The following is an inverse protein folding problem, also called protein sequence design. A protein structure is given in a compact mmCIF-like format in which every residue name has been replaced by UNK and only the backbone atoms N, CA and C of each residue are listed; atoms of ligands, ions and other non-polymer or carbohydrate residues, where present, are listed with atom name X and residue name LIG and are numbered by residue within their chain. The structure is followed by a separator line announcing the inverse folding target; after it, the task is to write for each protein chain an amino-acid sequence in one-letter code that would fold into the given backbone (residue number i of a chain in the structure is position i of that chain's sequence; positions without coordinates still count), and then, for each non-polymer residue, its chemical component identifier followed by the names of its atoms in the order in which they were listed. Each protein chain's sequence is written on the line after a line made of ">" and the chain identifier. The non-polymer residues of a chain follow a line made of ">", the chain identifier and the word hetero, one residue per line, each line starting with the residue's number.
data_IF_316489077716
#
_entry.id   IF_316489077716
#
_cell.length_a   1.000
_cell.length_b   1.000
_cell.length_c   1.000
_cell.angle_alpha   90.00
_cell.angle_beta   90.00
_cell.angle_gamma   90.00
#
_symmetry.space_group_name_H-M   'P 1'
#
loop_
_entity.id
_entity.type
_entity.pdbx_description
1 polymer ?
#
# COMPACT_ATOMS: atom_id res chain seq x y z
N UNK A 1 -40.84 48.25 -65.03
CA UNK A 1 -40.40 47.16 -64.53
C UNK A 1 -38.90 46.89 -63.61
N UNK A 2 -38.61 48.08 -63.21
CA UNK A 2 -37.47 48.24 -62.57
C UNK A 2 -37.46 48.08 -61.11
N UNK A 3 -38.51 48.01 -59.84
CA UNK A 3 -38.62 47.88 -58.64
C UNK A 3 -38.97 46.19 -58.26
N UNK A 4 -39.34 45.52 -59.07
CA UNK A 4 -39.32 44.56 -59.29
C UNK A 4 -38.19 43.43 -58.88
N UNK A 5 -37.42 43.95 -59.75
CA UNK A 5 -35.88 43.26 -59.99
C UNK A 5 -35.17 43.93 -58.72
N UNK A 6 -35.07 44.90 -58.07
CA UNK A 6 -34.27 44.84 -56.91
C UNK A 6 -34.59 44.47 -55.41
N UNK A 7 -36.27 44.81 -55.21
CA UNK A 7 -36.88 43.24 -54.38
C UNK A 7 -35.82 41.65 -54.30
N UNK A 8 -36.39 41.44 -55.51
CA UNK A 8 -35.57 39.97 -56.16
C UNK A 8 -33.95 39.89 -55.43
N UNK A 9 -33.19 40.97 -55.83
CA UNK A 9 -32.01 40.83 -55.32
C UNK A 9 -31.92 41.01 -53.69
N UNK A 10 -31.61 41.95 -53.07
CA UNK A 10 -32.15 42.11 -51.87
C UNK A 10 -32.56 40.89 -50.63
N UNK A 11 -33.56 40.15 -51.39
CA UNK A 11 -34.61 38.74 -50.52
C UNK A 11 -33.45 37.66 -51.43
N UNK A 12 -32.78 37.46 -52.28
CA UNK A 12 -31.50 36.57 -52.10
C UNK A 12 -30.34 36.77 -51.61
N UNK A 13 -30.02 38.34 -51.10
CA UNK A 13 -28.50 38.11 -50.23
C UNK A 13 -29.14 38.55 -48.83
N UNK A 14 -30.56 38.70 -48.27
CA UNK A 14 -30.67 38.18 -47.02
C UNK A 14 -30.68 36.81 -46.61
N UNK A 15 -31.29 36.01 -47.77
CA UNK A 15 -31.17 34.39 -47.45
C UNK A 15 -29.75 33.88 -47.64
N UNK A 16 -29.09 34.56 -48.66
CA UNK A 16 -27.38 34.35 -48.36
C UNK A 16 -26.68 34.50 -47.28
N UNK A 17 -27.28 35.73 -46.47
CA UNK A 17 -26.73 36.20 -45.00
C UNK A 17 -27.03 35.27 -44.06
N UNK A 18 -28.21 35.01 -43.62
CA UNK A 18 -28.89 33.92 -43.05
C UNK A 18 -28.75 32.28 -42.89
N UNK A 19 -28.53 32.06 -44.12
CA UNK A 19 -27.39 30.56 -44.58
C UNK A 19 -26.03 30.51 -44.27
N UNK A 20 -25.35 31.34 -44.51
CA UNK A 20 -23.84 31.85 -43.72
C UNK A 20 -23.69 31.95 -42.11
N UNK A 21 -24.92 32.88 -41.94
CA UNK A 21 -24.26 32.64 -40.41
C UNK A 21 -24.94 31.61 -39.64
N UNK A 22 -26.18 30.68 -40.14
CA UNK A 22 -26.22 29.56 -39.16
C UNK A 22 -25.51 28.67 -39.30
N UNK A 23 -24.74 28.23 -40.66
CA UNK A 23 -23.42 27.58 -41.36
C UNK A 23 -21.85 28.05 -40.34
N UNK A 24 -21.58 29.53 -40.17
CA UNK A 24 -20.89 29.39 -39.07
C UNK A 24 -21.54 29.56 -37.60
N UNK A 25 -22.72 29.19 -37.04
CA UNK A 25 -23.07 29.16 -35.58
C UNK A 25 -22.70 27.26 -35.69
N UNK A 26 -23.36 26.53 -36.48
CA UNK A 26 -23.11 25.83 -36.48
C UNK A 26 -21.65 24.84 -36.42
N UNK A 27 -21.13 25.50 -37.47
CA UNK A 27 -19.64 24.83 -37.10
C UNK A 27 -18.65 25.31 -36.03
N UNK A 28 -19.08 26.32 -35.55
CA UNK A 28 -18.91 26.89 -33.98
C UNK A 28 -19.34 25.71 -33.05
N UNK A 29 -19.83 25.71 -33.26
CA UNK A 29 -20.87 24.56 -31.99
C UNK A 29 -20.22 23.38 -32.03
N UNK A 30 -19.83 22.46 -33.44
CA UNK A 30 -18.67 21.67 -33.59
C UNK A 30 -17.61 21.49 -33.23
N UNK A 31 -17.00 22.77 -33.21
CA UNK A 31 -15.66 22.57 -32.61
C UNK A 31 -15.66 22.77 -31.11
N UNK A 32 -16.53 23.90 -30.79
CA UNK A 32 -16.72 23.23 -29.20
C UNK A 32 -16.71 21.87 -28.72
N UNK A 33 -17.50 20.97 -29.01
CA UNK A 33 -18.07 20.37 -28.88
C UNK A 33 -17.21 18.91 -28.97
N UNK A 34 -15.96 19.30 -30.25
CA UNK A 34 -14.74 19.03 -30.16
C UNK A 34 -13.71 18.96 -29.16
N UNK A 35 -13.43 20.64 -28.84
CA UNK A 35 -12.47 20.55 -27.85
C UNK A 35 -12.89 19.81 -26.45
N UNK A 36 -14.39 20.38 -25.90
CA UNK A 36 -14.91 19.86 -25.00
C UNK A 36 -14.43 18.27 -24.76
N UNK A 37 -14.67 17.35 -25.48
CA UNK A 37 -14.61 15.80 -26.11
C UNK A 37 -13.11 15.52 -25.94
N UNK A 38 -12.28 16.67 -25.85
CA UNK A 38 -10.67 16.27 -26.63
C UNK A 38 -10.01 16.74 -24.76
N UNK A 39 -10.66 17.96 -24.58
CA UNK A 39 -10.72 18.15 -22.83
C UNK A 39 -11.04 17.32 -21.92
N UNK A 40 -12.04 16.60 -22.24
CA UNK A 40 -11.84 15.25 -21.52
C UNK A 40 -11.38 14.08 -21.58
N UNK A 41 -11.04 13.75 -22.49
CA UNK A 41 -10.51 12.38 -23.00
C UNK A 41 -8.77 12.61 -22.53
N UNK A 42 -8.03 14.09 -22.58
CA UNK A 42 -6.90 14.17 -21.39
C UNK A 42 -7.29 14.59 -20.62
N UNK A 43 -8.28 14.66 -19.84
CA UNK A 43 -8.64 14.38 -18.19
C UNK A 43 -8.90 13.25 -18.18
N UNK A 44 -9.16 12.39 -18.71
CA UNK A 44 -9.70 10.93 -18.81
C UNK A 44 -8.35 10.18 -18.40
N UNK A 45 -7.04 10.72 -19.30
CA UNK A 45 -6.00 9.76 -19.51
C UNK A 45 -4.54 10.57 -18.63
N UNK A 46 -5.06 11.15 -17.78
CA UNK A 46 -4.25 11.82 -16.35
C UNK A 46 -4.77 11.13 -15.30
N UNK A 47 -6.04 10.96 -14.92
CA UNK A 47 -6.49 9.72 -14.12
C UNK A 47 -6.06 7.95 -14.28
N UNK A 48 -5.80 7.60 -15.03
CA UNK A 48 -4.72 6.22 -15.50
C UNK A 48 -3.20 6.39 -14.58
N UNK A 49 -2.92 7.39 -14.63
CA UNK A 49 -1.04 7.26 -14.45
C UNK A 49 -0.94 7.33 -12.65
N UNK A 50 -1.50 6.30 -11.90
CA UNK A 50 -1.52 6.32 -10.93
C UNK A 50 -1.28 4.80 -10.66
N UNK A 51 -0.41 4.61 -11.26
CA UNK A 51 0.53 3.04 -10.91
C UNK A 51 0.94 3.36 -9.50
N UNK A 52 0.36 3.09 -8.73
CA UNK A 52 0.83 2.18 -7.16
C UNK A 52 2.21 1.10 -7.69
N UNK A 53 3.02 1.32 -7.66
CA UNK A 53 4.04 0.33 -7.51
C UNK A 53 3.74 -0.36 -6.66
N UNK A 54 3.33 -1.36 -6.30
CA UNK A 54 3.60 -2.45 -5.66
C UNK A 54 5.13 -2.92 -4.97
N UNK A 55 5.42 -2.78 -3.63
CA UNK A 55 7.04 -2.90 -3.23
C UNK A 55 7.01 -4.19 -2.75
N UNK A 56 6.14 -4.89 -2.04
CA UNK A 56 5.69 -5.92 -1.65
C UNK A 56 4.63 -7.07 -2.34
N UNK A 57 4.97 -8.43 -2.20
CA UNK A 57 3.88 -9.43 -2.68
C UNK A 57 3.66 -10.35 -1.40
N UNK A 58 2.92 -10.01 -0.47
CA UNK A 58 2.57 -10.89 0.56
C UNK A 58 1.64 -11.54 0.54
N UNK A 59 1.71 -12.86 0.63
CA UNK A 59 0.35 -13.38 1.10
C UNK A 59 -0.21 -13.44 2.39
N UNK A 60 -1.04 -12.74 2.83
CA UNK A 60 -1.45 -12.64 4.58
C UNK A 60 -2.80 -13.47 4.11
N UNK A 61 -2.51 -14.04 5.58
CA UNK A 61 -3.67 -15.34 6.30
C UNK A 61 -4.52 -14.61 7.68
N UNK A 62 -5.46 -14.60 7.87
CA UNK A 62 -6.02 -14.50 9.46
C UNK A 62 -7.01 -15.96 9.19
N UNK A 63 -6.49 -16.86 10.30
CA UNK A 63 -6.64 -18.03 10.69
C UNK A 63 -7.65 -17.81 12.32
N UNK A 64 -9.03 -17.87 12.26
CA UNK A 64 -9.55 -17.69 13.49
C UNK A 64 -10.57 -19.31 13.48
N UNK A 65 -9.83 -20.49 13.80
CA UNK A 65 -10.40 -21.23 13.81
C UNK A 65 -10.66 -21.91 14.95
N UNK A 66 -10.21 -21.37 15.69
CA UNK A 66 -10.48 -21.52 17.68
C UNK A 66 -11.31 -20.27 18.63
N UNK A 67 -11.65 -19.54 17.36
CA UNK A 67 -12.95 -18.58 17.80
C UNK A 67 -14.34 -19.26 17.94
N UNK A 68 -14.79 -19.46 18.66
CA UNK A 68 -16.28 -19.92 18.62
C UNK A 68 -17.22 -18.63 18.71
N UNK A 69 -18.68 -19.48 17.39
CA UNK A 69 -19.50 -17.71 17.42
C UNK A 69 -18.98 -16.94 16.88
N UNK A 70 -18.03 -16.77 16.36
CA UNK A 70 -18.23 -15.69 15.65
C UNK A 70 -18.21 -15.11 14.70
N UNK A 71 -18.67 -14.23 14.01
CA UNK A 71 -19.16 -13.95 12.63
C UNK A 71 -17.70 -14.01 11.57
N UNK A 72 -17.50 -15.03 10.56
CA UNK A 72 -16.43 -15.29 9.93
C UNK A 72 -16.45 -14.37 8.83
N UNK A 73 -16.81 -13.31 8.80
CA UNK A 73 -17.24 -12.31 7.83
C UNK A 73 -16.05 -11.18 8.79
N UNK A 74 -16.45 -11.18 10.25
CA UNK A 74 -15.45 -10.36 10.67
C UNK A 74 -13.99 -10.40 10.04
N UNK A 75 -13.18 -11.65 10.03
CA UNK A 75 -11.60 -12.34 9.66
C UNK A 75 -11.70 -12.51 8.44
N UNK A 76 -12.97 -12.64 7.63
CA UNK A 76 -12.45 -12.21 5.72
C UNK A 76 -12.29 -11.16 5.50
N UNK A 77 -13.15 -9.77 6.64
CA UNK A 77 -12.91 -8.74 6.07
C UNK A 77 -11.74 -7.87 6.70
N UNK A 78 -10.95 -8.23 7.81
CA UNK A 78 -9.60 -8.15 8.60
C UNK A 78 -8.60 -8.99 7.63
N UNK A 79 -8.49 -9.79 7.09
CA UNK A 79 -7.90 -10.13 5.95
C UNK A 79 -7.63 -9.61 4.62
N UNK A 80 -9.16 -9.57 3.91
CA UNK A 80 -9.31 -8.59 3.06
C UNK A 80 -7.86 -7.04 3.09
N UNK A 81 -8.60 -6.10 4.71
CA UNK A 81 -8.03 -5.03 4.99
C UNK A 81 -6.21 -5.17 4.52
N UNK A 82 -5.50 -6.32 5.38
CA UNK A 82 -4.11 -6.21 5.55
C UNK A 82 -3.56 -6.74 4.51
N UNK A 83 -4.58 -7.38 3.36
CA UNK A 83 -3.56 -7.66 1.94
C UNK A 83 -3.38 -6.65 1.48
N UNK A 84 -4.83 -5.50 1.33
CA UNK A 84 -4.37 -4.56 0.83
C UNK A 84 -3.49 -3.39 1.56
N UNK A 85 -3.79 -3.52 2.86
CA UNK A 85 -2.48 -2.39 3.56
C UNK A 85 -1.39 -2.71 3.44
N UNK A 86 -0.73 -4.41 3.25
CA UNK A 86 0.74 -4.93 3.12
C UNK A 86 1.01 -4.50 1.95
N UNK A 87 0.29 -4.81 1.03
CA UNK A 87 0.76 -4.91 -0.72
C UNK A 87 0.50 -3.29 -1.15
N UNK A 88 -0.31 -2.61 -0.68
CA UNK A 88 -0.49 -1.00 -1.85
C UNK A 88 0.09 0.04 -1.12
N UNK A 89 0.18 -0.19 0.23
CA UNK A 89 1.32 0.80 1.09
C UNK A 89 2.83 1.28 0.76
N UNK A 90 2.91 2.52 0.32
CA UNK A 90 4.50 2.28 -0.31
C UNK A 90 5.55 2.70 1.19
N UNK A 91 6.29 1.44 1.49
CA UNK A 91 6.86 1.33 2.66
C UNK A 91 8.22 1.95 2.28
N UNK A 92 8.58 2.14 1.12
CA UNK A 92 10.23 2.43 0.83
C UNK A 92 9.84 3.79 -0.19
N UNK A 93 11.34 4.41 -0.77
CA UNK A 93 11.00 5.47 -1.94
C UNK A 93 11.54 4.81 -3.41
N UNK A 94 11.77 3.65 -3.24
CA UNK A 94 12.27 2.91 -3.78
C UNK A 94 11.32 2.25 -5.32
N UNK A 95 11.11 2.59 -6.24
CA UNK A 95 10.30 1.86 -7.36
C UNK A 95 10.92 0.63 -7.73
N UNK A 96 10.50 -0.76 -7.22
CA UNK A 96 10.67 -1.88 -8.18
C UNK A 96 9.98 -2.17 -9.08
N UNK A 97 10.24 -2.87 -9.70
CA UNK A 97 9.95 -3.39 -11.18
C UNK A 97 8.67 -4.50 -10.70
N UNK A 98 8.03 -5.52 -11.44
CA UNK A 98 7.23 -6.46 -10.92
C UNK A 98 7.59 -8.03 -10.76
N UNK A 99 8.85 -7.81 -10.90
CA UNK A 99 9.64 -8.95 -10.86
C UNK A 99 10.88 -8.99 -9.50
N UNK A 100 10.93 -8.12 -8.90
CA UNK A 100 11.53 -7.47 -8.11
C UNK A 100 10.83 -7.26 -7.23
N UNK A 101 9.65 -7.58 -6.83
CA UNK A 101 8.74 -7.20 -5.43
C UNK A 101 9.28 -8.28 -4.27
N UNK A 102 9.76 -7.77 -3.45
CA UNK A 102 9.69 -8.64 -2.44
C UNK A 102 8.33 -9.09 -2.10
N UNK A 103 9.22 -10.64 -1.62
CA UNK A 103 7.98 -12.13 -1.72
C UNK A 103 8.02 -12.37 0.19
N UNK A 104 7.11 -12.79 0.47
CA UNK A 104 6.66 -12.97 1.95
C UNK A 104 5.49 -13.50 1.98
N UNK A 105 5.30 -14.01 3.33
CA UNK A 105 3.90 -14.67 4.16
C UNK A 105 3.46 -13.47 5.03
N UNK A 106 2.39 -13.85 5.62
CA UNK A 106 1.37 -13.12 7.02
C UNK A 106 0.77 -14.02 7.59
N UNK A 107 1.13 -15.11 8.76
CA UNK A 107 -0.44 -15.77 9.10
C UNK A 107 -0.49 -15.18 10.11
N UNK A 108 -1.46 -14.53 10.26
CA UNK A 108 -1.95 -14.21 11.82
C UNK A 108 -3.25 -15.56 12.25
N UNK A 109 -2.63 -16.09 13.82
CA UNK A 109 -3.37 -16.65 13.92
C UNK A 109 -4.43 -16.43 15.31
N UNK A 110 -5.96 -16.33 14.96
CA UNK A 110 -6.58 -15.29 16.33
C UNK A 110 -6.65 -16.90 17.21
N UNK A 111 -6.29 -16.42 18.36
CA UNK A 111 -6.33 -17.79 19.43
C UNK A 111 -7.35 -17.34 20.85
N UNK A 112 -7.86 -16.25 20.93
CA UNK A 112 -8.69 -15.16 21.50
C UNK A 112 -9.60 -14.10 21.42
N UNK A 113 -10.57 -14.12 21.86
CA UNK A 113 -11.42 -13.05 21.91
C UNK A 113 -12.01 -12.42 23.40
N UNK A 114 -11.11 -11.74 23.60
CA UNK A 114 -10.41 -10.97 24.94
C UNK A 114 -12.22 -9.86 25.56
N UNK A 115 -12.55 -9.02 24.31
CA UNK A 115 -13.77 -8.06 24.20
C UNK A 115 -14.22 -8.19 22.54
N UNK A 116 -14.97 -7.60 22.53
CA UNK A 116 -15.98 -7.00 21.60
C UNK A 116 -15.17 -7.24 20.22
N UNK A 117 -14.12 -6.21 19.60
CA UNK A 117 -13.72 -6.08 19.14
C UNK A 117 -11.68 -6.30 19.50
N UNK A 118 -11.66 -7.37 20.42
CA UNK A 118 -10.36 -7.13 20.75
C UNK A 118 -9.46 -8.60 21.19
N UNK A 119 -9.11 -8.98 20.09
CA UNK A 119 -8.29 -9.82 19.80
C UNK A 119 -6.50 -10.50 20.43
N UNK A 120 -6.44 -12.14 20.49
CA UNK A 120 -5.15 -12.18 20.92
C UNK A 120 -4.46 -13.38 20.19
N UNK A 121 -2.95 -13.41 19.51
CA UNK A 121 -2.76 -14.51 19.55
C UNK A 121 -1.84 -14.58 18.57
N UNK A 122 -0.91 -15.00 17.91
CA UNK A 122 0.42 -15.12 17.24
C UNK A 122 0.43 -14.45 15.70
N UNK A 123 0.96 -14.02 15.20
CA UNK A 123 1.39 -13.23 14.11
C UNK A 123 2.42 -14.28 13.73
N UNK A 124 2.91 -14.45 12.36
CA UNK A 124 3.95 -15.59 11.64
C UNK A 124 4.31 -14.68 10.68
N UNK A 125 5.87 -14.37 10.76
CA UNK A 125 6.05 -13.49 9.47
C UNK A 125 7.22 -14.23 8.55
N UNK A 126 7.18 -14.36 7.33
CA UNK A 126 8.17 -14.88 6.40
C UNK A 126 8.68 -14.35 5.30
N UNK A 127 9.88 -14.14 5.09
CA UNK A 127 10.35 -13.54 4.20
C UNK A 127 11.36 -14.24 3.31
N UNK A 128 11.08 -14.06 1.72
CA UNK A 128 11.72 -15.29 1.09
C UNK A 128 12.41 -14.64 -0.01
N UNK A 129 13.46 -15.13 -0.64
CA UNK A 129 14.15 -14.77 -1.69
C UNK A 129 14.00 -15.65 -2.51
N UNK A 130 14.17 -15.61 -3.91
CA UNK A 130 14.71 -16.40 -5.06
C UNK A 130 16.13 -16.90 -5.10
N UNK A 131 16.80 -18.10 -5.00
CA UNK A 131 17.61 -18.17 -5.16
C UNK A 131 18.51 -18.21 -6.36
N UNK A 132 19.29 -17.23 -7.10
CA UNK A 132 20.06 -17.69 -8.36
C UNK A 132 19.83 -18.41 -8.97
N UNK A 133 19.40 -18.48 -10.60
CA UNK A 133 19.66 -19.32 -11.03
C UNK A 133 18.67 -20.95 -10.89
N UNK A 134 18.17 -20.93 -9.58
CA UNK A 134 17.15 -21.79 -9.25
C UNK A 134 15.22 -22.00 -9.24
N UNK A 135 14.74 -22.67 -9.17
CA UNK A 135 13.59 -22.66 -8.70
C UNK A 135 13.28 -22.72 -7.33
N UNK A 136 14.21 -22.75 -6.24
CA UNK A 136 14.06 -22.79 -4.71
C UNK A 136 13.79 -21.27 -4.54
N UNK A 137 12.91 -21.29 -3.18
CA UNK A 137 12.88 -19.77 -2.44
C UNK A 137 13.88 -20.03 -1.35
N UNK A 138 14.51 -19.14 -0.64
CA UNK A 138 15.26 -19.22 0.27
C UNK A 138 14.77 -18.73 1.83
N UNK A 139 14.11 -18.80 2.83
CA UNK A 139 13.86 -17.78 3.74
C UNK A 139 15.04 -16.88 4.38
N UNK A 140 14.56 -15.68 4.22
CA UNK A 140 15.98 -14.49 4.77
C UNK A 140 15.36 -13.97 6.11
N UNK A 141 14.20 -13.86 5.79
CA UNK A 141 13.30 -13.97 7.61
C UNK A 141 12.19 -14.98 7.84
N UNK A 142 12.34 -14.98 8.94
CA UNK A 142 11.39 -16.37 9.96
C UNK A 142 11.06 -15.91 11.21
N UNK A 143 9.87 -15.36 11.35
CA UNK A 143 9.71 -14.96 13.09
C UNK A 143 8.18 -15.43 13.43
N UNK A 144 7.99 -15.81 14.56
CA UNK A 144 6.07 -15.91 15.56
C UNK A 144 6.72 -14.84 16.30
N UNK A 145 5.49 -14.15 16.64
CA UNK A 145 5.17 -13.40 17.83
C UNK A 145 4.40 -13.54 18.39
N UNK A 146 4.47 -14.28 19.46
CA UNK A 146 3.20 -14.72 20.55
C UNK A 146 2.69 -13.94 21.52
N UNK A 147 2.65 -12.23 21.44
CA UNK A 147 2.78 -11.70 21.84
C UNK A 147 1.90 -10.51 21.01
N UNK A 148 1.18 -10.71 20.52
CA UNK A 148 0.22 -10.47 19.73
C UNK A 148 -1.17 -10.20 19.58
N UNK A 149 -1.68 -8.44 20.35
CA UNK A 149 -2.69 -8.57 20.77
C UNK A 149 -3.36 -6.80 20.21
N UNK A 150 -4.47 -7.06 19.43
CA UNK A 150 -4.82 -5.95 18.59
C UNK A 150 -6.50 -5.49 18.80
N UNK A 151 -7.11 -5.00 18.72
CA UNK A 151 -8.16 -3.79 18.54
C UNK A 151 -8.72 -4.29 16.48
N UNK A 152 -9.65 -4.60 16.54
CA UNK A 152 -10.25 -4.23 14.86
C UNK A 152 -11.73 -4.57 15.21
N UNK A 153 -12.61 -3.00 14.43
CA UNK A 153 -13.59 -3.17 13.98
C UNK A 153 -14.22 -3.53 12.73
N UNK A 154 -14.86 -3.87 12.38
CA UNK A 154 -15.28 -4.94 10.88
C UNK A 154 -15.62 -3.50 10.25
N UNK A 155 -14.77 -3.63 8.86
CA UNK A 155 -15.11 -2.28 8.00
C UNK A 155 -14.04 -1.24 8.57
N UNK A 156 -12.91 -1.13 9.66
CA UNK A 156 -12.30 -0.39 9.94
C UNK A 156 -10.92 -0.11 8.71
N UNK A 157 -10.67 1.19 8.10
CA UNK A 157 -9.40 1.19 7.29
C UNK A 157 -8.19 1.21 8.12
N UNK A 158 -7.22 0.78 7.77
CA UNK A 158 -6.37 0.27 8.32
C UNK A 158 -4.88 1.67 8.07
N UNK A 159 -4.50 2.20 8.65
CA UNK A 159 -3.66 3.42 8.11
C UNK A 159 -2.95 3.21 9.55
N UNK A 160 -1.68 3.60 8.80
CA UNK A 160 0.07 3.91 9.29
C UNK A 160 0.85 5.13 9.20
N UNK A 161 1.25 5.51 10.25
CA UNK A 161 1.71 6.97 10.00
C UNK A 161 3.37 6.06 10.65
N UNK A 162 4.91 6.15 10.62
CA UNK A 162 5.37 6.15 11.08
C UNK A 162 6.29 7.02 12.36
N UNK A 163 5.56 8.25 12.50
CA UNK A 163 5.73 9.17 13.42
C UNK A 163 4.74 9.24 14.53
N UNK A 164 3.94 8.34 14.41
CA UNK A 164 2.84 8.34 15.46
C UNK A 164 2.28 6.54 15.99
N UNK A 165 2.05 6.22 16.66
CA UNK A 165 1.05 4.95 17.18
C UNK A 165 -0.37 4.93 16.55
N UNK A 166 -0.93 4.07 15.71
CA UNK A 166 -2.12 4.26 15.43
C UNK A 166 -3.18 3.26 16.04
N UNK A 167 -2.31 2.23 16.10
CA UNK A 167 -3.01 1.04 16.49
C UNK A 167 -1.94 -0.27 16.65
N UNK A 168 -1.90 -1.45 17.82
CA UNK A 168 -1.31 -2.46 17.59
C UNK A 168 -1.41 -3.26 16.40
N UNK A 169 -2.56 -3.41 15.72
CA UNK A 169 -2.35 -3.91 14.71
C UNK A 169 -1.23 -3.46 13.57
N UNK A 170 -1.98 -2.42 12.98
CA UNK A 170 -1.05 -1.48 11.80
C UNK A 170 0.60 -1.46 12.22
N UNK A 171 0.95 -1.38 13.32
CA UNK A 171 2.46 -1.02 14.12
C UNK A 171 2.96 -1.81 13.89
N UNK A 172 2.50 -2.69 14.77
CA UNK A 172 2.89 -4.55 14.51
C UNK A 172 3.51 -4.67 13.03
N UNK A 173 2.33 -5.05 12.41
CA UNK A 173 2.49 -5.01 10.96
C UNK A 173 3.87 -4.58 10.25
N UNK A 174 3.16 -2.90 10.64
CA UNK A 174 4.52 -2.56 9.93
C UNK A 174 5.75 -2.49 10.36
N UNK A 175 6.02 -2.65 11.94
CA UNK A 175 7.16 -3.02 12.56
C UNK A 175 8.33 -3.87 12.05
N UNK A 176 7.19 -5.30 11.63
CA UNK A 176 7.93 -6.67 10.69
C UNK A 176 8.06 -6.71 9.62
N UNK A 177 7.40 -5.49 8.74
CA UNK A 177 7.56 -5.20 7.14
C UNK A 177 8.83 -4.79 7.03
N UNK A 178 9.51 -3.34 8.20
CA UNK A 178 10.38 -2.33 7.98
C UNK A 178 11.57 -3.61 8.49
N UNK A 179 11.57 -4.14 9.67
CA UNK A 179 12.56 -5.71 9.96
C UNK A 179 12.88 -6.67 8.79
N UNK A 180 11.97 -7.01 8.08
CA UNK A 180 12.04 -7.59 6.83
C UNK A 180 12.84 -7.02 6.01
N UNK A 181 12.28 -6.12 5.38
CA UNK A 181 13.18 -4.86 4.43
C UNK A 181 14.68 -4.64 5.00
N UNK A 182 14.39 -4.35 6.25
CA UNK A 182 15.67 -3.62 6.88
C UNK A 182 17.15 -5.71 6.24
N UNK A 183 16.90 -6.34 6.93
CA UNK A 183 17.05 -7.42 6.67
C UNK A 183 17.29 -8.02 4.85
N UNK A 184 16.11 -7.44 4.45
CA UNK A 184 16.70 -8.33 2.75
C UNK A 184 17.63 -7.15 1.83
N UNK A 185 17.46 -5.60 2.83
CA UNK A 185 18.55 -4.55 1.89
C UNK A 185 19.92 -4.69 2.63
N UNK A 186 20.31 -5.70 3.74
CA UNK A 186 21.66 -5.90 3.91
C UNK A 186 22.23 -7.47 3.15
N UNK A 187 21.19 -7.81 2.59
CA UNK A 187 21.89 -9.10 1.60
C UNK A 187 22.22 -8.26 0.35
N UNK A 188 22.09 -7.03 0.32
CA UNK A 188 22.58 -6.80 -1.02
C UNK A 188 23.74 -5.25 -0.73
N UNK A 189 23.35 -4.88 0.04
CA UNK A 189 24.98 -3.89 0.39
C UNK A 189 24.95 -3.97 1.65
N UNK A 190 26.56 -4.17 2.20
CA UNK A 190 26.96 -3.63 3.88
C UNK A 190 26.22 -2.11 4.51
N UNK A 191 25.27 -3.58 5.35
CA UNK A 191 24.68 -1.93 6.36
C UNK A 191 23.40 -1.24 5.37
N UNK A 192 23.06 -2.25 4.33
CA UNK A 192 21.92 -1.64 3.12
C UNK A 192 20.61 -1.20 3.81
N UNK A 193 20.22 -2.24 4.86
CA UNK A 193 18.85 -2.26 6.25
C UNK A 193 19.04 -1.16 6.96
N UNK A 194 19.81 -0.35 7.04
CA UNK A 194 19.88 0.97 8.35
C UNK A 194 19.23 1.64 8.27
N UNK A 195 18.16 2.10 7.43
CA UNK A 195 16.93 3.19 7.76
C UNK A 195 16.05 2.40 7.51
N UNK A 196 15.79 1.15 7.51
CA UNK A 196 14.63 0.14 7.49
C UNK A 196 14.69 -0.07 9.10
N UNK A 197 15.87 -0.24 9.73
CA UNK A 197 15.83 -0.85 11.10
C UNK A 197 15.53 0.74 11.68
N UNK A 198 16.01 1.90 11.65
CA UNK A 198 15.52 2.95 12.34
C UNK A 198 14.69 3.62 12.41
N UNK A 199 13.60 2.96 11.37
CA UNK A 199 12.36 3.12 10.79
C UNK A 199 11.42 2.09 11.87
N UNK A 200 11.63 1.03 11.92
CA UNK A 200 11.35 0.02 12.79
C UNK A 200 11.95 0.77 14.47
N UNK A 201 12.63 0.78 15.27
CA UNK A 201 13.05 1.23 16.00
C UNK A 201 12.00 2.85 16.15
N UNK A 202 11.74 3.19 15.49
CA UNK A 202 11.26 4.51 15.80
C UNK A 202 9.38 3.97 16.56
N UNK A 203 8.91 3.19 15.66
CA UNK A 203 7.61 2.52 15.87
C UNK A 203 7.90 1.30 17.38
N UNK A 204 8.64 1.18 17.55
CA UNK A 204 9.21 0.39 19.16
C UNK A 204 9.23 1.72 20.06
N UNK A 205 9.78 2.61 19.91
CA UNK A 205 9.79 3.61 20.56
C UNK A 205 8.66 5.05 20.99
N UNK A 206 7.65 4.49 20.23
CA UNK A 206 6.89 5.53 19.95
C UNK A 206 5.14 4.57 21.00
N UNK A 207 5.64 3.08 20.48
CA UNK A 207 4.76 1.85 21.15
C UNK A 207 4.72 2.25 22.57
N UNK A 208 3.25 1.56 23.30
CA UNK A 208 3.02 1.57 24.01
C UNK A 208 3.29 0.20 25.29
N UNK A 209 4.01 0.88 26.51
CA UNK A 209 4.70 -0.69 27.67
C UNK A 209 3.71 -1.48 27.42
N UNK A 210 3.58 -2.56 26.11
CA UNK A 210 2.24 -3.76 26.16
C UNK A 210 3.46 -4.67 26.23
N UNK A 211 2.94 -5.99 26.54
CA UNK A 211 3.75 -7.45 27.15
C UNK A 211 4.80 -7.54 25.23
N UNK A 212 4.58 -6.98 24.40
CA UNK A 212 4.75 -7.02 23.20
C UNK A 212 6.29 -6.01 22.53
N UNK A 213 6.12 -4.65 22.94
CA UNK A 213 6.49 -3.48 23.19
C UNK A 213 7.62 -3.20 24.68
N UNK A 214 7.53 -4.35 25.96
CA UNK A 214 7.71 -3.59 26.88
C UNK A 214 9.69 -3.44 27.25
N UNK A 215 9.79 -2.80 27.43
CA UNK A 215 11.53 -2.47 26.77
C UNK A 215 12.29 -3.54 28.61
N UNK A 216 11.72 -3.87 29.05
CA UNK A 216 12.57 -4.95 29.81
C UNK A 216 12.44 -6.01 30.33
N UNK A 217 12.05 -6.33 28.64
CA UNK A 217 11.85 -7.86 28.33
C UNK A 217 12.99 -8.31 27.78
N UNK A 218 13.06 -9.83 27.56
CA UNK A 218 14.53 -9.56 26.72
C UNK A 218 13.81 -10.25 25.24
N UNK A 219 12.62 -10.87 25.28
CA UNK A 219 12.38 -11.57 23.95
C UNK A 219 10.65 -10.87 23.57
N UNK A 220 10.97 -10.10 22.75
CA UNK A 220 9.61 -8.95 22.33
C UNK A 220 10.40 -8.01 21.26
N UNK A 221 9.56 -7.71 20.07
CA UNK A 221 9.48 -6.38 19.21
C UNK A 221 10.67 -5.36 19.86
N UNK A 222 10.73 -4.64 20.90
CA UNK A 222 11.84 -3.80 21.26
C UNK A 222 13.21 -4.41 21.23
N UNK A 223 13.17 -5.96 21.99
CA UNK A 223 14.42 -6.75 21.69
C UNK A 223 15.31 -7.04 20.96
N UNK A 224 13.91 -6.94 19.95
CA UNK A 224 14.53 -7.56 18.56
C UNK A 224 15.54 -6.49 17.74
N UNK A 225 14.42 -5.16 18.04
CA UNK A 225 15.20 -4.51 16.89
C UNK A 225 16.02 -3.15 17.93
N UNK A 226 16.44 -3.44 18.94
CA UNK A 226 17.59 -3.13 19.61
C UNK A 226 19.13 -3.66 19.70
N UNK A 227 18.89 -5.33 19.03
CA UNK A 227 19.66 -6.06 18.82
C UNK A 227 20.06 -5.25 17.33
N UNK A 228 19.59 -5.32 16.58
CA UNK A 228 19.51 -4.95 14.68
C UNK A 228 20.14 -3.98 14.86
N UNK A 229 20.13 -2.36 15.85
CA UNK A 229 20.41 -1.14 15.60
C UNK A 229 21.98 -1.27 16.44
N UNK A 230 22.28 -2.07 17.45
CA UNK A 230 23.23 -2.35 18.22
C UNK A 230 24.91 -2.37 17.47
N UNK A 231 25.54 -1.50 17.06
CA UNK A 231 26.85 -1.62 17.02
C UNK A 231 27.76 -3.13 17.65
N UNK A 232 27.47 -3.55 18.40
CA UNK A 232 27.79 -5.12 18.61
C UNK A 232 27.62 -6.26 17.92
N UNK A 233 26.85 -5.91 17.04
CA UNK A 233 25.97 -6.71 15.85
C UNK A 233 26.30 -6.49 14.47
N UNK A 234 26.68 -5.48 14.31
CA UNK A 234 26.98 -4.68 13.03
C UNK A 234 28.16 -5.81 11.99
N UNK A 235 29.08 -6.55 12.61
CA UNK A 235 29.79 -7.87 11.93
C UNK A 235 28.35 -8.58 11.29
N UNK A 236 27.52 -9.02 11.92
CA UNK A 236 26.57 -10.68 11.88
C UNK A 236 26.19 -9.73 10.34
N UNK A 237 25.90 -8.33 10.39
CA UNK A 237 24.94 -7.83 9.28
C UNK A 237 25.95 -7.19 8.23
N UNK A 238 27.45 -7.14 8.58
CA UNK A 238 27.92 -6.89 6.96
C UNK A 238 27.99 -8.25 6.15
N UNK A 239 27.91 -9.54 6.92
CA UNK A 239 28.33 -10.61 6.29
C UNK A 239 27.31 -11.07 5.54
N UNK A 240 26.14 -10.45 5.67
CA UNK A 240 24.50 -10.98 5.22
C UNK A 240 24.80 -10.57 3.71
N UNK A 241 26.02 -9.98 3.18
CA UNK A 241 26.27 -8.77 2.09
C UNK A 241 27.17 -9.72 0.97
N UNK A 242 27.87 -10.89 1.66
CA UNK A 242 29.04 -11.31 1.49
C UNK A 242 28.67 -12.97 1.01
#
# INVERSE_FOLDING_TARGET
>A
MTVLFLCKKTAKNAIGITKNTIFAFHSKEIEMKRTYLSVLIASLMLIFNISHAQELKFDVRVNASKISGSDRTVFQNLQTALVEFVNNTKWTNINFKTNERIEGSILINVNERTETDNFAGDINIVLRRPVYKTNFNTPVFNYIDTKFSFEYIDGQMLDFNPSTYSSDLTSTIAFYIYLALGMDFDTFSEMGGEEFFKLAEGIANVAPQDPGWDKTKRRNRYAIIENMTNPAFSPIRKFMSE
#
